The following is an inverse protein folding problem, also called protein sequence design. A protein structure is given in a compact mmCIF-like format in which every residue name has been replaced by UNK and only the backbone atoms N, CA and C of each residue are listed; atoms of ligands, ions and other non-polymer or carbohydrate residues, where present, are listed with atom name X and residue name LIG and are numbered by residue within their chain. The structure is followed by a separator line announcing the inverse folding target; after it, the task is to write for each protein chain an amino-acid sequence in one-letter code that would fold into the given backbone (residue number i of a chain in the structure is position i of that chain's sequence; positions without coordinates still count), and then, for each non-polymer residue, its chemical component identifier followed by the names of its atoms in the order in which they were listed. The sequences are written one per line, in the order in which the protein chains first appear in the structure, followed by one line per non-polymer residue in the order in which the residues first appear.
data_IF_660799384895
#
_entry.id   IF_660799384895
#
_cell.length_a   1.000
_cell.length_b   1.000
_cell.length_c   1.000
_cell.angle_alpha   90.00
_cell.angle_beta   90.00
_cell.angle_gamma   90.00
#
_symmetry.space_group_name_H-M   'P 1'
#
loop_
_entity.id
_entity.type
_entity.pdbx_description
1 polymer ?
#
# COMPACT_ATOMS: atom_id res chain seq x y z
N UNK A 1 3.68 -19.33 33.20
CA UNK A 1 3.20 -20.56 34.00
C UNK A 1 3.75 -21.97 33.88
N UNK A 2 3.22 -22.16 32.67
CA UNK A 2 3.86 -23.79 32.28
C UNK A 2 5.83 -24.01 32.75
N UNK A 3 6.50 -22.92 32.66
CA UNK A 3 7.78 -23.52 32.67
C UNK A 3 7.97 -22.97 34.14
N UNK A 4 7.47 -22.09 34.88
CA UNK A 4 7.52 -21.59 36.34
C UNK A 4 6.56 -23.24 36.87
N UNK A 5 6.18 -23.80 36.45
CA UNK A 5 5.38 -24.85 37.01
C UNK A 5 6.65 -26.63 36.83
N UNK A 6 7.14 -26.66 35.77
CA UNK A 6 8.47 -27.08 36.09
C UNK A 6 9.57 -27.00 36.56
N UNK A 7 9.79 -25.52 36.72
CA UNK A 7 11.20 -25.26 37.61
C UNK A 7 10.71 -26.18 39.33
N UNK A 8 9.54 -26.06 39.66
CA UNK A 8 8.97 -26.08 40.46
C UNK A 8 8.90 -27.67 41.09
N UNK A 9 8.67 -28.56 40.09
CA UNK A 9 9.03 -30.25 39.90
C UNK A 9 7.28 -30.39 40.19
N UNK A 10 5.92 -30.18 39.57
CA UNK A 10 4.82 -30.33 39.49
C UNK A 10 4.72 -31.02 38.96
N UNK A 11 4.36 -32.39 38.99
CA UNK A 11 3.94 -32.76 37.62
C UNK A 11 2.96 -33.29 37.19
N UNK A 12 1.14 -32.29 37.63
CA UNK A 12 0.14 -31.90 37.24
C UNK A 12 -0.26 -30.43 37.58
N UNK A 13 -1.29 -30.01 36.83
CA UNK A 13 -1.12 -28.46 36.90
C UNK A 13 -2.95 -28.42 36.34
N UNK A 14 -3.75 -27.57 36.97
CA UNK A 14 -5.17 -27.71 36.74
C UNK A 14 -5.55 -26.64 35.74
N UNK A 15 -5.93 -27.04 34.64
CA UNK A 15 -5.92 -26.16 33.43
C UNK A 15 -7.11 -26.09 33.10
N UNK A 16 -7.54 -25.00 32.44
CA UNK A 16 -8.91 -24.35 31.78
C UNK A 16 -8.75 -24.66 30.73
N UNK A 17 -9.36 -25.40 30.21
CA UNK A 17 -10.11 -25.61 28.80
C UNK A 17 -11.11 -24.67 28.28
N UNK A 18 -11.03 -23.52 28.06
CA UNK A 18 -12.16 -23.01 27.13
C UNK A 18 -12.28 -23.61 25.39
N UNK A 19 -13.62 -23.67 24.99
CA UNK A 19 -14.25 -24.09 24.27
C UNK A 19 -14.46 -23.37 23.29
N UNK A 20 -14.04 -21.74 23.39
CA UNK A 20 -14.10 -21.02 22.54
C UNK A 20 -13.13 -20.66 22.13
N UNK A 21 -12.89 -20.35 20.85
CA UNK A 21 -11.57 -19.71 19.53
C UNK A 21 -12.06 -18.42 20.12
N UNK A 22 -11.26 -17.94 21.09
CA UNK A 22 -11.54 -16.66 21.28
C UNK A 22 -10.24 -15.50 20.44
N UNK A 23 -11.26 -15.61 19.43
CA UNK A 23 -10.34 -14.87 18.50
C UNK A 23 -10.15 -13.57 18.27
N UNK A 24 -10.19 -13.16 19.84
CA UNK A 24 -9.90 -11.63 20.03
C UNK A 24 -8.07 -11.25 19.89
N UNK A 25 -8.04 -11.18 18.31
CA UNK A 25 -7.36 -10.53 18.19
C UNK A 25 -7.31 -8.79 18.56
N UNK A 26 -5.90 -8.11 18.65
CA UNK A 26 -6.02 -6.84 19.37
C UNK A 26 -6.34 -6.36 17.62
N UNK A 27 -6.53 -6.48 16.41
CA UNK A 27 -6.69 -6.22 14.88
C UNK A 27 -8.38 -6.01 15.13
N UNK A 28 -9.22 -6.69 15.61
CA UNK A 28 -10.59 -6.86 15.52
C UNK A 28 -11.36 -5.31 15.24
N UNK A 29 -11.04 -3.75 15.36
CA UNK A 29 -10.88 -3.16 15.32
C UNK A 29 -10.23 -2.05 14.20
N UNK A 30 -9.26 -3.01 13.61
CA UNK A 30 -8.39 -2.12 12.98
C UNK A 30 -9.50 -2.68 10.93
N UNK A 31 -9.81 -1.92 10.58
CA UNK A 31 -10.50 -2.17 9.21
C UNK A 31 -9.42 -1.69 8.14
N UNK A 32 -9.02 -2.11 7.71
CA UNK A 32 -7.87 -1.47 6.43
C UNK A 32 -9.26 -0.85 5.50
N UNK A 33 -9.45 0.30 4.93
CA UNK A 33 -9.82 0.51 3.75
C UNK A 33 -8.79 0.61 2.54
N UNK A 34 -8.99 -0.42 1.52
CA UNK A 34 -8.60 0.22 0.21
C UNK A 34 -8.20 2.18 0.11
N UNK A 35 -7.29 2.50 -0.36
CA UNK A 35 -7.20 3.67 0.14
C UNK A 35 -7.91 4.24 -1.64
N UNK A 36 -8.54 3.57 -2.55
CA UNK A 36 -9.30 4.49 -3.07
C UNK A 36 -10.66 4.36 -2.82
N UNK A 37 -11.03 3.52 -1.92
CA UNK A 37 -12.49 3.08 -1.43
C UNK A 37 -12.47 4.48 -0.39
N UNK A 38 -11.51 4.93 0.49
CA UNK A 38 -11.29 6.14 1.35
C UNK A 38 -11.45 7.16 0.75
N UNK A 39 -10.63 7.39 -0.35
CA UNK A 39 -10.86 8.27 -1.61
C UNK A 39 -12.24 8.31 -1.62
N UNK A 40 -12.86 7.59 -2.32
CA UNK A 40 -14.34 7.73 -2.81
C UNK A 40 -15.15 8.14 -1.87
N UNK A 41 -15.08 7.39 -0.43
CA UNK A 41 -15.67 7.87 0.99
C UNK A 41 -15.65 9.32 1.52
N UNK A 42 -14.68 9.87 0.98
CA UNK A 42 -14.13 11.11 1.34
C UNK A 42 -15.05 12.14 0.44
N UNK A 43 -14.52 12.35 -1.17
CA UNK A 43 -15.48 12.64 -2.03
C UNK A 43 -17.30 13.13 -1.57
N UNK A 44 -17.79 11.33 -1.59
CA UNK A 44 -19.08 11.72 -1.46
C UNK A 44 -19.57 12.24 0.01
N UNK A 45 -18.85 12.49 1.08
CA UNK A 45 -19.31 12.74 2.27
C UNK A 45 -19.02 14.63 2.22
N UNK A 46 -18.05 15.07 1.22
CA UNK A 46 -18.13 16.29 0.15
C UNK A 46 -19.26 16.52 -0.14
N UNK A 47 -19.55 15.79 -1.32
CA UNK A 47 -20.81 15.67 -2.49
C UNK A 47 -21.79 16.18 -1.44
N UNK A 48 -22.28 15.26 -0.22
CA UNK A 48 -23.45 15.52 0.75
C UNK A 48 -23.72 16.32 1.51
N UNK A 49 -22.11 17.93 0.93
CA UNK A 49 -22.08 18.75 1.94
C UNK A 49 -21.71 19.02 2.92
N UNK A 50 -20.97 17.90 3.57
CA UNK A 50 -20.10 18.41 5.01
C UNK A 50 -18.56 18.80 4.46
N UNK A 51 -18.78 19.93 5.18
CA UNK A 51 -17.50 20.65 5.66
C UNK A 51 -16.40 19.77 5.52
N UNK A 52 -15.22 20.82 5.30
CA UNK A 52 -13.77 19.87 5.46
C UNK A 52 -13.58 19.99 6.86
N UNK A 53 -13.51 20.76 7.47
CA UNK A 53 -13.14 20.71 8.96
C UNK A 53 -13.93 19.60 9.61
N UNK A 54 -15.07 19.18 9.71
CA UNK A 54 -16.27 18.57 10.47
C UNK A 54 -15.18 17.01 9.78
N UNK A 55 -15.04 16.81 8.58
CA UNK A 55 -14.55 15.42 8.27
C UNK A 55 -13.06 15.37 8.48
N UNK A 56 -11.98 16.63 8.43
CA UNK A 56 -10.97 16.69 9.22
C UNK A 56 -11.15 16.02 10.62
N UNK A 57 -11.90 16.70 11.72
CA UNK A 57 -12.39 16.35 13.19
C UNK A 57 -12.07 14.96 12.91
N UNK A 58 -13.18 14.28 12.06
CA UNK A 58 -13.91 13.37 12.16
C UNK A 58 -13.00 12.10 12.21
N UNK A 59 -11.97 12.22 11.33
CA UNK A 59 -10.87 11.43 10.96
C UNK A 59 -10.01 11.59 12.04
N UNK A 60 -9.28 12.77 12.34
CA UNK A 60 -8.35 12.91 13.02
C UNK A 60 -7.10 13.27 12.73
N UNK A 61 -7.45 14.07 11.46
CA UNK A 61 -6.17 14.17 10.34
C UNK A 61 -6.08 15.59 10.29
N UNK A 62 -4.93 16.52 9.38
CA UNK A 62 -4.73 17.85 9.38
C UNK A 62 -6.02 17.79 7.80
N UNK A 63 -6.28 19.35 8.28
CA UNK A 63 -7.12 19.58 6.72
C UNK A 63 -6.06 19.82 5.44
N UNK A 64 -4.99 19.71 5.45
CA UNK A 64 -3.52 19.89 4.58
C UNK A 64 -3.61 18.55 4.05
N UNK A 65 -3.69 17.49 4.78
CA UNK A 65 -4.06 15.97 4.26
C UNK A 65 -5.08 15.08 4.18
N UNK A 66 -6.15 16.13 4.42
CA UNK A 66 -7.46 16.17 3.80
C UNK A 66 -7.41 16.78 2.35
N UNK A 67 -7.40 17.81 1.84
CA UNK A 67 -6.93 18.27 0.60
C UNK A 67 -5.76 17.18 -0.48
N UNK A 68 -5.04 16.94 0.31
CA UNK A 68 -4.17 16.23 -0.13
C UNK A 68 -4.73 14.60 -0.74
N UNK A 69 -5.50 14.35 -0.21
CA UNK A 69 -6.54 13.13 -0.54
C UNK A 69 -7.47 13.09 -1.87
N UNK A 70 -8.25 14.40 -1.58
CA UNK A 70 -8.64 15.14 -2.54
C UNK A 70 -7.99 14.82 -3.91
N UNK A 71 -6.73 15.17 -4.17
CA UNK A 71 -5.08 14.81 -5.68
C UNK A 71 -4.98 13.77 -5.92
N UNK A 72 -5.80 12.68 -4.92
CA UNK A 72 -5.17 11.19 -5.00
C UNK A 72 -4.94 10.93 -6.32
N UNK A 73 -6.17 10.68 -6.97
CA UNK A 73 -6.47 10.03 -8.23
C UNK A 73 -5.76 11.14 -9.04
N UNK A 74 -5.45 12.72 -9.45
CA UNK A 74 -4.69 13.25 -10.35
C UNK A 74 -4.11 12.80 -10.87
N UNK A 75 -3.73 12.89 -12.13
CA UNK A 75 -2.76 12.08 -13.12
C UNK A 75 -2.95 10.48 -13.41
N UNK A 76 -3.70 9.76 -12.67
CA UNK A 76 -3.81 8.03 -13.19
C UNK A 76 -4.92 7.88 -13.40
N UNK A 77 -4.38 6.93 -14.73
CA UNK A 77 -5.86 6.48 -15.35
C UNK A 77 -7.16 6.12 -14.78
N UNK A 78 -8.01 5.89 -15.52
CA UNK A 78 -9.45 5.40 -15.04
C UNK A 78 -9.00 4.08 -15.16
N UNK A 79 -8.50 3.34 -16.00
CA UNK A 79 -8.28 2.01 -16.28
C UNK A 79 -7.35 1.41 -15.06
N UNK A 80 -5.79 2.26 -14.29
CA UNK A 80 -5.13 2.08 -13.81
C UNK A 80 -6.26 1.93 -12.08
N UNK A 81 -6.93 3.06 -12.01
CA UNK A 81 -7.78 2.97 -10.76
C UNK A 81 -8.55 1.93 -10.67
N UNK A 82 -9.50 1.57 -11.46
CA UNK A 82 -10.35 0.65 -11.78
C UNK A 82 -9.44 -1.11 -11.05
N UNK A 83 -8.16 -0.93 -11.59
CA UNK A 83 -7.14 -2.70 -11.30
C UNK A 83 -7.21 -2.31 -9.37
N UNK A 84 -6.76 -1.00 -9.24
CA UNK A 84 -6.52 -0.88 -7.75
C UNK A 84 -7.45 -0.38 -6.84
N UNK A 85 -8.68 -0.43 -7.27
CA UNK A 85 -9.95 -0.20 -6.70
C UNK A 85 -9.71 -1.02 -4.97
N UNK A 86 -9.86 -2.32 -5.11
CA UNK A 86 -10.07 -3.26 -4.18
C UNK A 86 -8.53 -3.85 -3.40
N UNK A 87 -7.22 -3.20 -4.30
CA UNK A 87 -6.07 -3.70 -3.60
C UNK A 87 -5.81 -3.03 -2.58
N UNK A 88 -5.06 -3.70 -1.67
CA UNK A 88 -4.57 -2.64 -0.22
C UNK A 88 -2.95 -1.97 -0.89
N UNK A 89 -2.97 -0.64 -1.94
CA UNK A 89 -1.60 -0.31 -2.23
C UNK A 89 -1.71 1.13 -0.89
N UNK A 90 -0.40 1.02 -0.98
CA UNK A 90 0.79 2.38 -0.04
C UNK A 90 0.08 3.68 -1.24
N UNK A 91 -0.25 4.48 -0.56
CA UNK A 91 -0.15 5.90 -1.10
C UNK A 91 0.62 6.90 -1.63
N UNK A 92 1.65 6.45 -1.33
CA UNK A 92 2.99 6.27 -2.22
C UNK A 92 2.90 5.59 -3.55
N UNK A 93 2.42 5.14 -3.44
CA UNK A 93 2.94 4.07 -5.39
C UNK A 93 1.76 4.97 -6.30
N UNK A 94 1.26 5.49 -5.46
CA UNK A 94 0.12 7.36 -6.75
C UNK A 94 1.40 7.65 -7.31
N UNK A 95 1.77 8.57 -6.34
CA UNK A 95 2.90 10.05 -5.96
C UNK A 95 3.87 8.74 -7.54
N UNK A 96 3.99 7.66 -7.62
CA UNK A 96 5.51 7.49 -8.85
C UNK A 96 4.87 7.09 -9.86
N UNK A 97 3.14 6.67 -9.86
CA UNK A 97 2.41 6.25 -10.73
C UNK A 97 2.40 7.37 -11.65
N UNK A 98 1.88 8.53 -11.42
CA UNK A 98 1.67 10.06 -11.66
C UNK A 98 3.02 10.75 -12.02
N UNK A 99 4.21 9.91 -12.41
CA UNK A 99 5.28 10.43 -13.12
C UNK A 99 5.38 9.24 -14.61
N UNK A 100 4.47 8.44 -14.57
CA UNK A 100 4.11 7.37 -16.20
C UNK A 100 3.07 8.34 -17.08
N UNK A 101 3.47 7.53 -18.26
CA UNK A 101 2.11 7.76 -18.87
C UNK A 101 0.91 7.20 -18.61
N UNK A 102 -0.40 6.92 -19.00
CA UNK A 102 -1.03 6.40 -18.86
C UNK A 102 -0.84 4.47 -19.29
N UNK A 103 -0.66 4.72 -20.26
CA UNK A 103 -0.45 3.43 -21.05
C UNK A 103 0.54 2.54 -20.07
N UNK A 104 1.73 3.05 -19.67
CA UNK A 104 2.62 2.32 -18.48
C UNK A 104 2.09 2.51 -17.02
N UNK A 105 1.56 3.10 -16.94
CA UNK A 105 0.74 3.30 -15.56
C UNK A 105 -0.24 2.08 -15.38
N UNK A 106 -0.78 1.24 -16.90
CA UNK A 106 -1.57 0.34 -16.49
C UNK A 106 -0.51 -1.02 -16.50
N UNK A 107 0.39 -1.10 -17.26
CA UNK A 107 1.42 -2.08 -17.28
C UNK A 107 2.34 -2.26 -16.30
N UNK A 108 2.75 -1.06 -15.39
CA UNK A 108 3.43 -1.58 -14.18
C UNK A 108 2.46 -1.58 -12.37
N UNK A 109 1.10 -1.36 -13.02
CA UNK A 109 0.28 -1.73 -11.93
C UNK A 109 -0.14 -3.62 -11.96
N UNK A 110 -0.19 -3.74 -13.08
CA UNK A 110 -0.18 -5.40 -13.49
C UNK A 110 0.56 -6.02 -13.61
N UNK A 111 2.10 -5.40 -13.68
CA UNK A 111 3.30 -6.36 -12.99
C UNK A 111 3.29 -6.53 -11.57
N UNK A 112 2.94 -5.38 -11.03
CA UNK A 112 2.99 -5.35 -9.34
C UNK A 112 2.20 -6.08 -8.87
N UNK A 113 1.02 -6.05 -9.81
CA UNK A 113 -0.08 -7.31 -8.84
C UNK A 113 0.47 -8.68 -9.27
N UNK A 114 0.78 -9.08 -10.76
CA UNK A 114 1.61 -9.96 -10.61
C UNK A 114 2.06 -10.68 -9.40
N UNK A 115 3.31 -9.96 -9.29
CA UNK A 115 4.36 -10.16 -8.33
C UNK A 115 3.83 -10.03 -6.36
N UNK A 116 2.70 -9.48 -6.59
CA UNK A 116 2.16 -9.37 -5.36
C UNK A 116 2.38 -7.91 -4.54
N UNK A 117 3.44 -6.81 -5.19
CA UNK A 117 4.54 -6.32 -4.36
C UNK A 117 4.17 -4.68 -4.62
N UNK A 118 3.79 -4.18 -4.24
CA UNK A 118 3.44 -2.74 -3.64
C UNK A 118 4.98 -1.63 -3.14
N UNK A 119 5.62 -2.15 -2.58
CA UNK A 119 6.38 -1.79 -2.25
C UNK A 119 6.82 -0.40 -2.27
N UNK A 120 7.01 0.89 -2.24
CA UNK A 120 7.87 2.08 -3.11
C UNK A 120 9.26 1.56 -3.55
N UNK A 121 10.20 0.62 -3.09
CA UNK A 121 11.54 0.35 -3.73
C UNK A 121 10.93 0.42 -4.98
N UNK A 122 10.25 -1.18 -5.43
CA UNK A 122 10.03 -1.81 -6.56
C UNK A 122 8.63 -1.16 -7.78
N UNK A 123 8.07 -0.31 -6.83
CA UNK A 123 7.43 0.82 -8.00
C UNK A 123 8.45 1.87 -8.21
N UNK A 124 9.67 1.86 -7.56
CA UNK A 124 10.67 2.80 -8.39
C UNK A 124 11.63 2.00 -8.87
N UNK A 125 11.71 0.82 -9.02
CA UNK A 125 12.59 0.47 -9.76
C UNK A 125 11.52 0.47 -11.16
N UNK A 126 10.30 -0.13 -10.91
CA UNK A 126 9.66 0.45 -12.59
C UNK A 126 9.35 1.54 -13.62
N UNK A 127 9.25 2.02 -12.04
CA UNK A 127 9.74 4.02 -12.86
C UNK A 127 11.34 4.17 -13.70
N UNK A 128 12.39 3.65 -12.95
CA UNK A 128 13.61 3.58 -13.66
C UNK A 128 13.70 2.97 -14.98
N UNK A 129 12.99 1.81 -15.55
CA UNK A 129 13.37 0.53 -16.43
C UNK A 129 12.41 1.71 -17.44
N UNK A 130 11.06 2.63 -17.09
CA UNK A 130 10.39 3.16 -17.77
C UNK A 130 10.85 4.03 -19.17
N UNK A 131 10.93 3.39 -20.72
CA UNK A 131 11.49 4.15 -21.33
C UNK A 131 11.02 6.27 -21.69
N UNK A 132 12.12 7.26 -21.38
CA UNK A 132 11.61 8.21 -22.18
C UNK A 132 10.62 8.74 -22.56
N UNK A 133 10.27 7.98 -23.51
CA UNK A 133 8.95 8.11 -24.09
C UNK A 133 7.72 8.13 -23.30
N UNK A 134 7.86 7.24 -22.52
CA UNK A 134 6.51 6.80 -21.73
C UNK A 134 6.54 7.45 -20.27
N UNK A 135 7.51 8.43 -20.08
CA UNK A 135 7.60 8.64 -18.92
C UNK A 135 7.12 10.60 -19.24
N UNK A 136 6.31 11.13 -18.24
CA UNK A 136 5.61 12.81 -18.06
C UNK A 136 6.65 13.55 -18.12
N UNK A 137 7.39 12.96 -17.32
CA UNK A 137 8.86 14.31 -17.32
C UNK A 137 10.12 13.90 -17.52
N UNK A 138 10.72 13.38 -18.26
CA UNK A 138 11.77 12.45 -18.71
C UNK A 138 13.20 13.26 -18.31
N UNK A 139 13.30 14.25 -18.04
CA UNK A 139 14.34 15.56 -17.15
C UNK A 139 14.66 15.18 -15.87
N UNK A 140 13.64 14.69 -15.10
CA UNK A 140 13.50 14.48 -13.75
C UNK A 140 13.84 13.32 -13.31
N UNK A 141 13.97 12.40 -13.94
CA UNK A 141 14.06 10.82 -13.83
C UNK A 141 15.78 10.61 -13.91
N UNK A 142 16.07 11.36 -14.81
CA UNK A 142 17.73 11.18 -14.80
C UNK A 142 18.76 11.62 -13.29
N UNK A 143 18.15 11.87 -12.74
CA UNK A 143 18.92 12.54 -11.68
C UNK A 143 19.16 11.15 -10.36
N UNK A 144 18.51 10.29 -10.92
CA UNK A 144 18.61 8.88 -9.47
C UNK A 144 19.18 7.72 -9.74
N UNK A 145 20.01 7.17 -11.30
CA UNK A 145 20.10 6.41 -11.74
C UNK A 145 20.54 5.26 -11.19
N UNK A 146 21.95 5.93 -10.38
CA UNK A 146 23.05 4.93 -9.88
C UNK A 146 22.64 3.74 -8.71
N UNK A 147 21.78 4.13 -7.60
CA UNK A 147 21.60 3.08 -6.37
C UNK A 147 20.46 2.45 -6.52
N UNK A 148 19.28 2.86 -7.61
CA UNK A 148 18.33 1.90 -7.93
C UNK A 148 18.16 0.96 -8.75
N UNK A 149 18.41 1.12 -9.94
CA UNK A 149 19.31 -0.08 -10.79
C UNK A 149 20.02 -1.00 -10.04
N UNK A 150 20.80 -1.04 -9.74
CA UNK A 150 21.41 -2.23 -8.40
C UNK A 150 20.31 -3.05 -7.83
N UNK A 151 19.70 -2.44 -6.82
CA UNK A 151 18.83 -2.70 -6.39
C UNK A 151 17.90 -3.74 -7.48
N UNK A 152 17.22 -3.45 -8.27
CA UNK A 152 16.20 -4.30 -9.14
C UNK A 152 17.18 -5.48 -9.40
N UNK A 153 18.33 -5.07 -10.06
CA UNK A 153 19.00 -6.49 -10.62
C UNK A 153 19.30 -7.31 -9.82
N UNK A 154 19.44 -7.07 -8.07
CA UNK A 154 19.37 -7.68 -7.34
C UNK A 154 18.39 -8.66 -7.08
N UNK A 155 17.05 -7.96 -6.47
CA UNK A 155 15.41 -8.49 -6.84
C UNK A 155 15.48 -8.95 -8.02
N UNK A 156 15.80 -8.80 -8.84
CA UNK A 156 15.49 -9.98 -10.11
C UNK A 156 16.12 -11.14 -10.17
N UNK A 157 17.38 -11.27 -9.67
CA UNK A 157 18.31 -12.48 -9.17
C UNK A 157 17.47 -12.93 -7.50
N UNK A 158 17.03 -12.02 -6.34
CA UNK A 158 16.04 -12.93 -5.81
C UNK A 158 15.12 -13.76 -6.21
N UNK A 159 13.83 -12.53 -7.30
CA UNK A 159 12.91 -12.98 -7.65
C UNK A 159 13.47 -14.94 -8.31
N UNK A 160 14.13 -14.24 -9.74
CA UNK A 160 14.71 -15.97 -9.58
C UNK A 160 14.98 -17.22 -9.34
N UNK A 161 15.53 -17.09 -7.97
CA UNK A 161 16.25 -17.75 -7.66
C UNK A 161 14.89 -18.55 -6.07
N UNK A 162 13.76 -17.89 -6.51
CA UNK A 162 12.95 -18.59 -6.00
C UNK A 162 11.59 -19.42 -6.79
N UNK A 163 11.73 -19.10 -7.69
CA UNK A 163 11.61 -19.80 -8.99
C UNK A 163 12.16 -21.25 -9.52
N UNK A 164 12.61 -22.01 -8.49
CA UNK A 164 13.14 -23.29 -8.37
C UNK A 164 13.27 -24.11 -7.22
#
# INVERSE_FOLDING_TARGET
RVEASKDIGLSTVPCLISEDEESYSYNKYVNRLPVIQEYRMILQAVDAGVSEEKISQSLNISVDTLRAKFRLLDGISPETTALLANQHVPQAIFAILRKMKPERQLEAVSTMMSINNFSRKFALSLLHYTPDDMLINPKDSKLKQQDIAKNFARMEREMAAMEI
#
